data_IF_970788308031
#
_entry.id   IF_970788308031
#
_cell.length_a   1.000
_cell.length_b   1.000
_cell.length_c   1.000
_cell.angle_alpha   90.00
_cell.angle_beta   90.00
_cell.angle_gamma   90.00
#
_symmetry.space_group_name_H-M   'P 1'
#
loop_
_entity.id
_entity.type
_entity.pdbx_description
1 polymer ?
#
# COMPACT_ATOMS: atom_id res chain seq x y z
N UNK A 1 2.38 -12.69 4.12
CA UNK A 1 3.09 -13.43 3.41
C UNK A 1 4.63 -13.77 3.27
N UNK A 2 5.00 -13.57 4.03
CA UNK A 2 6.59 -12.87 4.21
C UNK A 2 7.38 -14.34 4.92
N UNK A 3 6.57 -15.37 4.10
CA UNK A 3 8.11 -16.84 4.63
C UNK A 3 9.17 -17.06 3.98
N UNK A 4 8.88 -16.67 2.83
CA UNK A 4 9.90 -16.70 1.91
C UNK A 4 10.07 -17.93 1.24
N UNK A 5 8.45 -18.92 1.07
CA UNK A 5 8.36 -19.95 0.40
C UNK A 5 7.88 -19.36 -1.20
N UNK A 6 8.12 -20.65 -1.89
CA UNK A 6 7.28 -20.06 -3.17
C UNK A 6 5.73 -20.25 -3.07
N UNK A 7 4.81 -19.43 -3.06
CA UNK A 7 3.28 -19.05 -3.35
C UNK A 7 3.05 -20.18 -4.29
N UNK A 8 2.23 -21.05 -4.27
CA UNK A 8 1.91 -21.95 -5.69
C UNK A 8 0.46 -20.70 -6.27
N UNK A 9 0.53 -20.37 -7.83
CA UNK A 9 -0.11 -19.83 -8.57
C UNK A 9 -2.14 -20.01 -8.03
N UNK A 10 -2.86 -19.42 -8.19
CA UNK A 10 -4.40 -19.79 -7.85
C UNK A 10 -4.16 -20.01 -6.51
N UNK A 11 -3.23 -20.24 -5.26
CA UNK A 11 -3.77 -21.11 -4.36
C UNK A 11 -4.92 -19.51 -3.42
N UNK A 12 -5.04 -19.84 -1.99
CA UNK A 12 -5.69 -18.90 -1.46
C UNK A 12 -4.84 -17.73 -1.27
N UNK A 13 -3.65 -17.95 -0.69
CA UNK A 13 -2.78 -17.09 -0.60
C UNK A 13 -2.26 -16.30 -1.59
N UNK A 14 -2.31 -16.83 -2.80
CA UNK A 14 -1.89 -15.73 -3.91
C UNK A 14 -3.02 -15.11 -4.64
N UNK A 15 -4.21 -15.35 -4.27
CA UNK A 15 -5.56 -14.29 -4.31
C UNK A 15 -5.43 -13.43 -3.44
N UNK A 16 -4.84 -13.53 -1.78
CA UNK A 16 -5.16 -12.66 -0.65
C UNK A 16 -3.76 -11.53 -1.86
N UNK A 17 -2.71 -11.95 -1.91
CA UNK A 17 -1.81 -11.40 -2.23
C UNK A 17 -2.26 -10.50 -3.54
N UNK A 18 -3.00 -11.02 -4.37
CA UNK A 18 -3.64 -10.17 -5.69
C UNK A 18 -4.88 -8.91 -5.12
N UNK A 19 -5.45 -9.37 -3.96
CA UNK A 19 -6.29 -8.63 -3.71
C UNK A 19 -5.99 -7.14 -2.75
N UNK A 20 -4.82 -7.63 -2.39
CA UNK A 20 -3.78 -6.51 -1.36
C UNK A 20 -3.24 -5.50 -2.45
N UNK A 21 -2.64 -6.38 -3.67
CA UNK A 21 -1.90 -4.74 -4.44
C UNK A 21 -2.95 -4.77 -4.89
N UNK A 22 -4.43 -5.05 -5.57
CA UNK A 22 -5.00 -3.56 -5.92
C UNK A 22 -5.48 -2.62 -4.61
N UNK A 23 -5.02 -2.85 -3.51
CA UNK A 23 -5.81 -2.15 -2.25
C UNK A 23 -4.64 -1.09 -2.42
N UNK A 24 -3.24 -1.20 -2.43
CA UNK A 24 -1.72 -0.73 -2.59
C UNK A 24 -2.13 0.27 -3.89
N UNK A 25 -2.48 -0.34 -4.83
CA UNK A 25 -2.55 0.94 -6.02
C UNK A 25 -3.82 1.80 -6.30
N UNK A 26 -4.43 1.24 -5.37
CA UNK A 26 -5.74 1.80 -5.46
C UNK A 26 -5.56 3.63 -4.25
N UNK A 27 -4.95 3.60 -3.53
CA UNK A 27 -4.43 4.57 -2.27
C UNK A 27 -3.20 5.07 -3.32
N UNK A 28 -2.48 4.42 -4.23
CA UNK A 28 -1.09 4.96 -4.63
C UNK A 28 -1.48 5.59 -6.27
N UNK A 29 -3.11 5.23 -6.42
CA UNK A 29 -3.63 6.13 -7.58
C UNK A 29 -4.26 7.28 -7.13
N UNK A 30 -4.83 7.51 -5.81
CA UNK A 30 -5.54 8.82 -5.07
C UNK A 30 -4.04 9.52 -4.82
N UNK A 31 -2.79 9.34 -4.27
CA UNK A 31 -2.07 9.68 -4.01
C UNK A 31 -1.41 10.62 -5.18
N UNK A 32 -1.51 10.18 -6.36
CA UNK A 32 -0.47 10.18 -7.18
C UNK A 32 -1.11 11.44 -8.33
N UNK A 33 -2.59 11.12 -8.28
CA UNK A 33 -3.23 12.27 -9.05
C UNK A 33 -4.51 13.40 -8.61
N UNK A 34 -4.45 13.55 -7.23
CA UNK A 34 -5.23 14.21 -6.54
C UNK A 34 -3.94 15.28 -5.47
N UNK A 35 -4.38 16.16 -5.10
CA UNK A 35 -3.55 17.10 -4.19
C UNK A 35 -4.21 16.66 -3.07
N UNK A 36 -3.09 16.29 -2.37
CA UNK A 36 -3.50 15.80 -0.67
C UNK A 36 -2.67 17.25 -0.06
N UNK A 37 -2.47 17.05 0.71
CA UNK A 37 -1.82 17.91 2.23
C UNK A 37 -1.14 16.99 2.90
N UNK A 38 0.17 17.31 3.97
CA UNK A 38 0.72 16.19 4.61
C UNK A 38 -0.25 15.46 5.35
N UNK A 39 -1.52 15.66 6.00
CA UNK A 39 -1.63 15.55 7.36
C UNK A 39 -2.56 14.17 6.35
N UNK A 40 -3.16 14.34 5.33
CA UNK A 40 -4.17 13.30 4.33
C UNK A 40 -3.36 11.91 4.05
N UNK A 41 -1.99 12.74 3.45
CA UNK A 41 -1.01 11.47 3.14
C UNK A 41 -0.35 10.78 4.24
N UNK A 42 -0.37 11.26 5.17
CA UNK A 42 -0.41 10.43 6.33
C UNK A 42 -1.62 9.55 6.39
N UNK A 43 -2.29 9.98 6.45
CA UNK A 43 -3.47 8.63 6.60
C UNK A 43 -4.35 7.83 5.55
N UNK A 44 -3.63 8.09 4.05
CA UNK A 44 -3.86 7.51 3.11
C UNK A 44 -2.77 6.60 3.29
N UNK A 45 -1.36 6.93 3.80
CA UNK A 45 -0.57 5.65 4.14
C UNK A 45 -0.52 4.65 5.04
N UNK A 46 -1.33 4.86 6.60
CA UNK A 46 -1.42 4.34 7.68
C UNK A 46 -2.35 3.24 7.05
N UNK A 47 -3.62 3.14 6.29
CA UNK A 47 -4.34 2.27 5.68
C UNK A 47 -3.61 1.20 5.16
N UNK A 48 -3.10 1.03 4.29
CA UNK A 48 -2.87 0.03 3.32
C UNK A 48 -1.14 -1.03 4.17
N UNK A 49 -0.27 -0.23 5.47
CA UNK A 49 0.47 -0.58 6.15
C UNK A 49 -0.13 -1.15 7.67
N UNK A 50 -1.22 -0.60 7.65
CA UNK A 50 -1.84 -1.14 8.90
C UNK A 50 -1.28 -0.97 10.10
N UNK A 51 -0.63 0.61 10.28
CA UNK A 51 0.44 1.07 11.71
C UNK A 51 0.12 2.30 11.12
N UNK A 52 0.10 2.63 12.45
CA UNK A 52 0.75 4.23 12.79
C UNK A 52 1.96 4.81 11.98
N UNK A 53 1.83 5.70 10.62
CA UNK A 53 2.87 6.89 9.98
C UNK A 53 3.01 7.87 10.74
N UNK A 54 4.40 8.07 11.01
CA UNK A 54 4.76 8.96 11.96
C UNK A 54 4.66 10.63 11.26
N UNK A 55 3.95 11.68 12.15
CA UNK A 55 4.03 12.57 12.07
C UNK A 55 4.50 13.71 10.99
N UNK A 56 5.99 13.11 11.30
CA UNK A 56 7.14 13.87 10.15
C UNK A 56 7.38 13.57 8.99
N UNK A 57 6.49 12.18 8.62
CA UNK A 57 6.60 12.00 7.33
C UNK A 57 5.66 12.55 5.98
N UNK A 58 6.84 12.52 4.94
CA UNK A 58 6.81 13.56 3.62
C UNK A 58 7.06 12.67 2.70
N UNK A 59 6.13 12.86 1.43
CA UNK A 59 5.86 12.06 0.31
C UNK A 59 5.62 12.92 -0.67
N UNK A 60 6.46 12.90 -2.03
CA UNK A 60 5.95 13.97 -2.87
C UNK A 60 6.10 12.88 -4.21
N UNK A 61 4.44 12.94 -4.79
CA UNK A 61 3.46 12.08 -6.14
C UNK A 61 4.70 12.46 -6.83
N UNK A 62 4.83 11.63 -8.11
CA UNK A 62 4.49 10.28 -8.25
C UNK A 62 5.13 9.49 -6.92
N UNK A 63 4.63 8.68 -6.55
CA UNK A 63 5.25 7.33 -5.04
C UNK A 63 4.71 6.16 -6.34
N UNK A 64 5.37 4.74 -6.07
CA UNK A 64 4.89 3.33 -6.37
C UNK A 64 5.43 2.62 -5.61
N UNK A 65 4.24 1.35 -4.94
CA UNK A 65 4.55 0.49 -4.36
C UNK A 65 3.63 -0.50 -4.32
N UNK A 66 4.00 -1.80 -4.17
CA UNK A 66 3.17 -2.89 -3.89
C UNK A 66 3.45 -3.60 -2.21
N UNK A 67 2.30 -3.33 -1.45
CA UNK A 67 2.30 -3.71 -0.20
C UNK A 67 1.59 -5.00 -0.28
N UNK A 68 2.72 -5.97 0.39
CA UNK A 68 2.39 -7.51 0.64
C UNK A 68 2.54 -8.06 1.73
N UNK A 69 1.31 -7.90 2.72
CA UNK A 69 1.54 -8.13 4.02
C UNK A 69 1.55 -9.73 4.41
#
# INVERSE_FOLDING_TARGET
MDSGRLIPAGSPVHEKMHSLSQEALRITMEINNVYHTREEIIRLMSQPTGRDIDESFGLFPPFYTIICN
#
